data_IF_566830924565
#
_entry.id   IF_566830924565
#
_cell.length_a   1.000
_cell.length_b   1.000
_cell.length_c   1.000
_cell.angle_alpha   90.00
_cell.angle_beta   90.00
_cell.angle_gamma   90.00
#
_symmetry.space_group_name_H-M   'P 1'
#
loop_
_entity.id
_entity.type
_entity.pdbx_description
1 polymer ?
#
# COMPACT_ATOMS: atom_id res chain seq x y z
N UNK A 1 25.55 -10.86 44.79
CA UNK A 1 26.15 -11.26 43.86
C UNK A 1 24.96 -11.10 42.82
N UNK A 2 24.42 -10.21 42.26
CA UNK A 2 23.18 -10.70 41.22
C UNK A 2 23.30 -11.09 40.04
N UNK A 3 22.18 -12.06 39.84
CA UNK A 3 22.29 -12.95 38.57
C UNK A 3 22.56 -12.01 37.51
N UNK A 4 23.37 -12.05 36.79
CA UNK A 4 23.42 -11.85 35.58
C UNK A 4 22.28 -12.12 34.73
N UNK A 5 21.40 -11.01 34.06
CA UNK A 5 20.49 -10.97 33.03
C UNK A 5 20.66 -11.81 31.97
N UNK A 6 19.80 -12.69 31.63
CA UNK A 6 20.20 -13.62 30.24
C UNK A 6 19.89 -12.53 29.16
N UNK A 7 20.49 -13.42 28.65
CA UNK A 7 21.49 -12.19 27.33
C UNK A 7 20.44 -11.15 27.11
N UNK A 8 21.09 -9.54 26.82
CA UNK A 8 20.75 -8.53 26.21
C UNK A 8 20.38 -8.86 24.95
N UNK A 9 19.31 -9.22 24.26
CA UNK A 9 18.81 -9.39 22.90
C UNK A 9 18.70 -7.55 22.22
N UNK A 10 19.64 -7.25 21.50
CA UNK A 10 19.46 -5.66 21.36
C UNK A 10 17.67 -5.25 20.27
N UNK A 11 16.88 -4.34 20.90
CA UNK A 11 16.22 -3.87 20.71
C UNK A 11 16.53 -4.12 19.08
N UNK A 12 15.13 -4.20 18.45
CA UNK A 12 15.12 -4.13 16.75
C UNK A 12 15.34 -2.60 16.21
N UNK A 13 16.12 -2.19 15.88
CA UNK A 13 16.97 -0.96 14.77
C UNK A 13 17.43 -0.99 13.51
N UNK A 14 18.14 0.10 13.48
CA UNK A 14 19.01 0.40 12.37
C UNK A 14 20.57 -0.53 12.42
N UNK A 15 21.06 -1.45 11.57
CA UNK A 15 22.11 -1.72 11.11
C UNK A 15 23.16 -1.66 10.17
N UNK A 16 23.40 -0.13 10.24
CA UNK A 16 23.73 0.67 9.04
C UNK A 16 25.32 0.27 8.18
N UNK A 17 25.03 0.09 7.30
CA UNK A 17 26.52 -0.45 6.31
C UNK A 17 26.38 0.55 5.58
N UNK A 18 28.10 1.34 5.61
CA UNK A 18 28.07 2.56 4.80
C UNK A 18 30.04 2.46 4.56
N UNK A 19 30.42 3.44 3.70
CA UNK A 19 32.17 3.50 3.60
C UNK A 19 32.53 3.64 4.47
N UNK A 20 32.53 4.22 5.51
CA UNK A 20 33.09 3.36 6.54
C UNK A 20 33.21 2.60 7.87
N UNK A 21 32.22 1.69 7.34
CA UNK A 21 32.01 0.69 8.22
C UNK A 21 30.88 -0.15 8.56
N UNK A 22 30.25 -0.53 9.94
CA UNK A 22 29.28 -1.19 10.02
C UNK A 22 28.93 -0.88 11.51
N UNK A 23 29.61 0.16 12.22
CA UNK A 23 29.28 0.90 13.60
C UNK A 23 29.66 2.30 13.83
N UNK A 24 28.71 2.52 12.65
CA UNK A 24 28.31 3.91 12.87
C UNK A 24 26.76 4.06 13.77
N UNK A 25 26.14 3.28 13.80
CA UNK A 25 24.96 3.74 14.62
C UNK A 25 25.38 4.08 16.14
N UNK A 26 24.80 5.15 16.97
CA UNK A 26 25.04 5.04 18.30
C UNK A 26 24.04 4.20 19.56
N UNK A 27 23.49 3.04 19.07
CA UNK A 27 23.14 2.47 19.59
C UNK A 27 23.06 1.30 18.90
N UNK A 28 23.51 -0.25 19.56
CA UNK A 28 23.68 -1.65 19.16
C UNK A 28 22.23 -2.04 19.13
N UNK A 29 21.31 -2.40 17.68
CA UNK A 29 20.52 -3.03 17.49
C UNK A 29 20.12 -4.46 17.18
N UNK A 30 19.21 -5.35 16.62
CA UNK A 30 19.32 -6.08 16.30
C UNK A 30 18.56 -5.72 14.54
N UNK A 31 18.77 -6.15 13.78
CA UNK A 31 18.76 -5.61 12.17
C UNK A 31 17.02 -6.12 11.76
N UNK A 32 16.27 -5.15 11.56
CA UNK A 32 14.95 -5.15 10.92
C UNK A 32 15.24 -5.47 8.99
N UNK A 33 14.52 -6.90 9.39
CA UNK A 33 14.77 -7.51 7.93
C UNK A 33 14.03 -6.61 6.46
N UNK A 34 14.59 -6.61 5.35
CA UNK A 34 14.54 -5.61 4.23
C UNK A 34 13.50 -6.54 3.13
N UNK A 35 12.42 -6.09 2.32
CA UNK A 35 12.26 -7.01 1.19
C UNK A 35 12.10 -6.36 0.13
N UNK A 36 12.09 -6.51 -0.90
CA UNK A 36 12.15 -5.70 -2.30
C UNK A 36 10.57 -5.77 -2.64
N UNK A 37 10.08 -4.38 -2.61
CA UNK A 37 8.39 -4.22 -3.10
C UNK A 37 8.48 -3.72 -4.48
N UNK A 38 7.12 -3.77 -4.90
CA UNK A 38 7.30 -3.78 -6.55
C UNK A 38 6.97 -2.06 -6.39
N UNK A 39 6.90 -1.44 -7.76
CA UNK A 39 6.59 -0.04 -7.81
C UNK A 39 5.05 0.55 -7.53
N UNK A 40 4.03 -0.60 -7.46
CA UNK A 40 3.12 -0.57 -7.70
C UNK A 40 2.25 -1.86 -6.71
N UNK A 41 1.27 -1.99 -6.30
CA UNK A 41 0.30 -2.74 -5.53
C UNK A 41 -1.20 -2.63 -6.12
N UNK A 42 -1.89 -3.54 -6.36
CA UNK A 42 -2.99 -3.41 -6.87
C UNK A 42 -4.32 -4.24 -5.94
N UNK A 43 -5.24 -4.53 -5.28
CA UNK A 43 -6.26 -4.95 -4.38
C UNK A 43 -7.47 -5.33 -5.53
N UNK A 44 -7.50 -6.87 -5.33
CA UNK A 44 -8.64 -6.80 -5.90
C UNK A 44 -10.10 -6.60 -5.63
N UNK A 45 -10.88 -5.94 -6.67
CA UNK A 45 -12.14 -5.12 -6.28
C UNK A 45 -13.20 -5.83 -6.37
N UNK A 46 -13.33 -7.22 -6.29
CA UNK A 46 -14.08 -8.38 -5.83
C UNK A 46 -15.07 -8.20 -7.09
N UNK A 47 -14.32 -9.08 -8.55
CA UNK A 47 -14.59 -8.53 -9.33
C UNK A 47 -15.54 -10.23 -9.99
N UNK A 48 -16.67 -10.09 -10.00
CA UNK A 48 -17.81 -11.54 -10.05
C UNK A 48 -16.64 -12.28 -11.17
N UNK A 49 -16.99 -13.67 -11.19
CA UNK A 49 -16.36 -14.52 -11.57
C UNK A 49 -16.56 -14.95 -13.49
N UNK A 50 -17.73 -14.05 -13.75
CA UNK A 50 -18.04 -14.36 -14.94
C UNK A 50 -17.97 -12.78 -15.63
N UNK A 51 -17.04 -12.33 -15.47
CA UNK A 51 -16.10 -10.84 -16.10
C UNK A 51 -15.57 -11.66 -17.57
N UNK A 52 -15.89 -10.97 -18.77
CA UNK A 52 -15.79 -11.70 -20.22
C UNK A 52 -14.67 -10.29 -20.09
N UNK A 53 -13.95 -10.72 -21.40
CA UNK A 53 -13.06 -9.73 -22.05
C UNK A 53 -12.87 -8.46 -22.77
N UNK A 54 -15.02 -8.71 -22.67
CA UNK A 54 -15.77 -7.50 -23.23
C UNK A 54 -16.58 -6.65 -22.38
N UNK A 55 -16.17 -6.33 -21.07
CA UNK A 55 -16.61 -5.91 -20.18
C UNK A 55 -15.73 -4.66 -19.60
N UNK A 56 -16.30 -3.71 -19.29
CA UNK A 56 -15.66 -2.56 -18.97
C UNK A 56 -15.49 -2.22 -17.24
N UNK A 57 -13.83 -1.90 -16.82
CA UNK A 57 -13.90 -2.04 -16.07
C UNK A 57 -13.34 -0.38 -15.14
N UNK A 58 -13.82 0.33 -14.40
CA UNK A 58 -13.09 1.42 -13.53
C UNK A 58 -11.99 0.93 -13.13
N UNK A 59 -10.60 1.74 -13.67
CA UNK A 59 -9.13 1.76 -13.38
C UNK A 59 -8.99 2.49 -12.64
N UNK A 60 -9.12 2.66 -10.55
CA UNK A 60 -9.35 3.05 -9.94
C UNK A 60 -7.69 3.60 -9.34
N UNK A 61 -7.23 4.58 -9.48
CA UNK A 61 -6.28 5.23 -9.16
C UNK A 61 -5.96 6.74 -8.54
N UNK A 62 -5.13 7.16 -7.72
CA UNK A 62 -4.43 8.21 -7.32
C UNK A 62 -4.07 9.62 -8.51
N UNK A 63 -5.01 10.33 -8.39
CA UNK A 63 -4.75 11.70 -9.45
C UNK A 63 -3.36 11.79 -10.20
N UNK A 64 -2.67 12.00 -8.94
CA UNK A 64 -1.17 12.09 -9.88
C UNK A 64 -0.56 11.47 -10.61
N UNK A 65 -0.83 9.94 -10.55
CA UNK A 65 -0.47 9.07 -11.20
C UNK A 65 -1.18 9.15 -12.76
N UNK A 66 -2.17 10.24 -12.90
CA UNK A 66 -3.18 9.81 -14.23
C UNK A 66 -1.78 10.04 -15.86
N UNK A 67 -1.35 10.94 -15.68
CA UNK A 67 -0.05 10.82 -16.86
C UNK A 67 0.49 9.56 -16.72
N UNK A 68 1.06 8.92 -15.61
CA UNK A 68 1.51 7.31 -15.93
C UNK A 68 0.87 6.21 -16.50
N UNK A 69 -0.90 6.16 -15.70
CA UNK A 69 -1.54 5.06 -16.31
C UNK A 69 -1.86 5.50 -17.57
N UNK A 70 -2.40 6.61 -17.65
CA UNK A 70 -2.76 6.97 -19.35
C UNK A 70 -1.80 6.28 -20.79
N UNK A 71 -0.62 6.55 -20.05
CA UNK A 71 0.41 6.33 -20.99
C UNK A 71 0.52 4.51 -20.88
N UNK A 72 0.60 4.02 -19.85
CA UNK A 72 0.76 2.64 -19.72
C UNK A 72 -0.41 1.72 -20.73
N UNK A 73 -2.05 2.28 -20.43
CA UNK A 73 -3.08 1.39 -21.24
C UNK A 73 -3.10 2.08 -22.79
N UNK A 74 -2.08 3.72 -23.30
CA UNK A 74 -2.09 3.40 -24.13
C UNK A 74 -1.23 2.65 -24.97
N UNK A 75 -0.12 1.82 -24.28
CA UNK A 75 0.51 0.85 -24.75
C UNK A 75 -0.02 -0.61 -25.10
N UNK A 76 -0.98 -1.01 -24.49
CA UNK A 76 -2.17 -2.20 -24.55
C UNK A 76 -3.03 -1.77 -26.09
N UNK A 77 -2.71 -0.49 -26.76
CA UNK A 77 -3.32 -0.22 -27.97
C UNK A 77 -5.19 0.33 -27.64
N UNK A 78 -5.10 0.90 -26.36
CA UNK A 78 -6.23 2.16 -25.92
C UNK A 78 -6.07 3.47 -26.55
N UNK A 79 -6.92 4.05 -26.63
CA UNK A 79 -6.89 5.44 -26.85
C UNK A 79 -7.37 6.35 -25.89
N UNK A 80 -6.84 6.25 -24.70
CA UNK A 80 -7.24 7.17 -23.71
C UNK A 80 -6.47 8.39 -23.34
N UNK A 81 -6.82 9.41 -23.21
CA UNK A 81 -6.29 10.77 -22.36
C UNK A 81 -6.80 11.47 -21.37
N UNK A 82 -6.12 12.65 -21.02
CA UNK A 82 -6.19 12.97 -19.14
C UNK A 82 -7.39 13.91 -19.27
N UNK A 83 -8.51 14.06 -20.12
CA UNK A 83 -9.56 14.62 -20.41
C UNK A 83 -10.75 13.47 -19.82
N UNK A 84 -10.17 11.80 -20.27
CA UNK A 84 -11.24 10.72 -19.96
C UNK A 84 -10.84 10.50 -18.32
N UNK A 85 -9.34 11.02 -17.60
CA UNK A 85 -10.02 10.61 -15.93
C UNK A 85 -10.43 11.27 -15.52
N UNK A 86 -11.48 10.79 -14.63
CA UNK A 86 -12.52 11.64 -13.53
C UNK A 86 -11.94 11.03 -12.39
N UNK A 87 -12.67 12.24 -11.18
CA UNK A 87 -12.45 11.72 -9.67
C UNK A 87 -13.65 10.40 -9.21
N UNK A 88 -12.97 9.55 -8.82
CA UNK A 88 -13.85 7.82 -8.45
C UNK A 88 -14.55 8.52 -7.13
N UNK A 89 -14.34 9.23 -6.20
CA UNK A 89 -15.09 9.58 -5.12
C UNK A 89 -15.16 10.91 -4.92
N UNK A 90 -15.73 11.77 -3.93
CA UNK A 90 -15.47 12.97 -3.91
C UNK A 90 -14.02 13.54 -3.29
N UNK A 91 -13.67 14.40 -4.56
CA UNK A 91 -12.02 14.93 -4.55
C UNK A 91 -11.31 15.59 -3.04
N UNK A 92 -12.25 16.21 -2.16
CA UNK A 92 -12.04 15.99 -1.15
C UNK A 92 -11.32 15.08 0.16
N UNK A 93 -11.87 13.96 -0.54
CA UNK A 93 -11.39 12.45 0.12
C UNK A 93 -10.09 11.91 -0.05
N UNK A 94 -9.39 12.52 0.07
CA UNK A 94 -7.54 11.57 0.12
C UNK A 94 -7.13 10.37 1.00
N UNK A 95 -6.49 10.23 0.49
CA UNK A 95 -5.64 8.98 0.77
C UNK A 95 -5.41 9.27 2.43
N UNK A 96 -4.97 10.51 2.98
CA UNK A 96 -4.74 10.54 4.43
C UNK A 96 -6.32 9.98 5.53
N UNK A 97 -7.49 10.60 4.50
CA UNK A 97 -8.68 9.65 4.92
C UNK A 97 -9.47 8.41 5.03
N UNK A 98 -8.75 7.45 4.47
CA UNK A 98 -9.17 6.33 4.06
C UNK A 98 -9.09 5.39 5.45
N UNK A 99 -7.32 5.26 5.71
CA UNK A 99 -7.06 4.70 7.06
C UNK A 99 -7.66 5.29 8.28
N UNK A 100 -8.56 6.20 8.56
CA UNK A 100 -8.56 7.15 9.74
C UNK A 100 -10.40 6.43 9.66
N UNK A 101 -11.14 6.61 8.17
CA UNK A 101 -12.42 6.47 7.95
C UNK A 101 -12.51 4.70 8.42
N UNK A 102 -12.03 4.07 7.76
CA UNK A 102 -11.71 2.67 8.10
C UNK A 102 -11.74 1.86 9.51
N UNK A 103 -10.94 2.60 10.21
CA UNK A 103 -10.13 2.59 11.71
C UNK A 103 -11.39 2.36 12.37
N UNK A 104 -12.42 3.26 12.43
CA UNK A 104 -13.67 3.67 12.98
C UNK A 104 -14.68 2.45 12.51
N UNK A 105 -14.84 1.95 11.80
CA UNK A 105 -15.47 0.63 11.80
C UNK A 105 -14.69 -0.42 11.62
N UNK A 106 -13.62 -0.57 11.62
CA UNK A 106 -12.66 -1.77 11.38
C UNK A 106 -12.89 -3.19 12.29
N UNK A 107 -13.58 -3.00 13.88
CA UNK A 107 -14.14 -4.25 14.70
C UNK A 107 -14.92 -4.47 14.26
N UNK A 108 -16.18 -3.88 13.43
CA UNK A 108 -17.47 -4.08 12.98
C UNK A 108 -17.52 -5.81 12.37
N UNK A 109 -16.51 -5.66 11.73
CA UNK A 109 -16.37 -6.77 10.53
C UNK A 109 -15.74 -7.79 10.43
N UNK A 110 -14.72 -7.63 11.66
CA UNK A 110 -13.64 -8.79 11.62
C UNK A 110 -14.45 -10.01 12.17
N UNK A 111 -15.52 -10.30 12.44
CA UNK A 111 -15.87 -12.11 12.37
C UNK A 111 -15.84 -12.65 11.28
N UNK A 112 -16.14 -12.02 10.23
CA UNK A 112 -16.87 -12.39 8.52
C UNK A 112 -15.83 -11.15 7.44
N UNK A 113 -15.07 -10.43 7.71
CA UNK A 113 -14.24 -9.48 6.91
C UNK A 113 -14.01 -9.54 5.47
N UNK A 114 -15.53 -9.25 5.30
CA UNK A 114 -15.95 -9.40 3.68
C UNK A 114 -15.12 -8.27 2.52
N UNK A 115 -14.76 -9.03 2.10
CA UNK A 115 -13.98 -7.94 0.83
C UNK A 115 -14.54 -7.33 -0.16
N UNK A 116 -14.12 -5.42 0.17
CA UNK A 116 -14.83 -5.10 -1.00
C UNK A 116 -15.93 -4.00 -0.19
N UNK A 117 -16.73 -4.07 1.15
CA UNK A 117 -17.11 -3.30 1.79
C UNK A 117 -16.66 -1.91 1.86
N UNK A 118 -15.23 -1.63 1.14
CA UNK A 118 -14.42 -0.24 1.69
C UNK A 118 -15.17 0.94 2.00
N UNK A 119 -14.72 1.50 2.50
CA UNK A 119 -14.96 3.18 2.76
C UNK A 119 -14.87 3.93 1.46
N UNK A 120 -16.08 4.44 1.44
CA UNK A 120 -16.37 5.36 0.13
C UNK A 120 -17.66 5.01 -0.51
N UNK A 121 -18.72 4.32 -0.35
CA UNK A 121 -19.31 3.75 -1.26
C UNK A 121 -20.81 4.37 -0.93
#
# INVERSE_FOLDING_TARGET
MLPKRLSAEYAPGYTTTDDFGTDGDDTPHSTIPSFKQPNYIQANASFPEDVSSTDVVDVVFLDFFAASVVKVLNTLRSTYTIADVGYYVDKSFTTRKYLPEFAKEWQANVPSCPVGSGVGS
#
